data_IF_561754173098
#
_entry.id   IF_561754173098
#
_cell.length_a   1.000
_cell.length_b   1.000
_cell.length_c   1.000
_cell.angle_alpha   90.00
_cell.angle_beta   90.00
_cell.angle_gamma   90.00
#
_symmetry.space_group_name_H-M   'P 1'
#
loop_
_entity.id
_entity.type
_entity.pdbx_description
1 polymer ?
#
# COMPACT_ATOMS: atom_id res chain seq x y z
N UNK A 1 2.25 -17.62 -1.45
CA UNK A 1 1.47 -16.12 -1.17
C UNK A 1 1.22 -15.56 -2.24
N UNK A 2 0.29 -14.68 -2.29
CA UNK A 2 -0.35 -13.86 -3.84
C UNK A 2 0.79 -12.66 -3.44
N UNK A 3 0.99 -12.96 -5.32
CA UNK A 3 2.09 -11.53 -5.72
C UNK A 3 1.42 -10.32 -5.30
N UNK A 4 0.27 -9.95 -5.23
CA UNK A 4 -0.47 -8.68 -5.12
C UNK A 4 0.10 -8.32 -3.17
N UNK A 5 -0.31 -9.92 -2.56
CA UNK A 5 0.07 -9.40 -0.68
C UNK A 5 1.48 -9.24 -0.59
N UNK A 6 2.33 -9.89 -1.21
CA UNK A 6 3.76 -9.77 -1.60
C UNK A 6 4.01 -8.50 -1.53
N UNK A 7 3.71 -7.84 -2.42
CA UNK A 7 3.95 -6.29 -2.84
C UNK A 7 3.05 -5.23 -1.50
N UNK A 8 2.07 -5.28 -1.29
CA UNK A 8 1.40 -4.47 -0.40
C UNK A 8 2.65 -4.65 0.92
N UNK A 9 3.16 -5.85 1.53
CA UNK A 9 3.85 -5.95 2.62
C UNK A 9 5.41 -5.09 2.23
N UNK A 10 5.40 -5.33 1.05
CA UNK A 10 7.08 -4.33 0.93
C UNK A 10 6.20 -2.96 1.19
N UNK A 11 5.44 -2.74 -0.34
CA UNK A 11 5.13 -0.92 0.57
C UNK A 11 4.78 -0.51 1.74
N UNK A 12 4.53 -1.21 2.59
CA UNK A 12 3.98 -1.18 3.91
C UNK A 12 5.60 -1.18 4.95
N UNK A 13 6.28 -1.68 4.69
CA UNK A 13 7.71 -1.80 5.37
C UNK A 13 8.27 -0.80 4.75
N UNK A 14 8.46 -0.08 3.03
CA UNK A 14 8.82 0.95 2.98
C UNK A 14 8.31 2.39 3.62
N UNK A 15 7.28 2.05 3.41
CA UNK A 15 6.74 3.49 4.37
C UNK A 15 6.86 3.77 5.84
N UNK A 16 7.05 2.23 6.53
CA UNK A 16 7.44 2.74 7.88
C UNK A 16 9.32 2.91 8.21
N UNK A 17 10.11 2.19 6.98
CA UNK A 17 11.01 2.52 7.22
C UNK A 17 11.60 4.15 6.99
N UNK A 18 10.85 4.26 5.92
CA UNK A 18 10.55 6.28 5.65
C UNK A 18 10.06 6.41 6.46
N UNK A 19 9.36 6.70 7.35
CA UNK A 19 8.40 7.01 8.82
C UNK A 19 9.62 7.38 9.88
N UNK A 20 10.46 6.20 10.07
CA UNK A 20 11.12 5.85 11.32
C UNK A 20 12.48 6.38 11.22
N UNK A 21 12.78 6.41 9.81
CA UNK A 21 14.17 6.90 10.07
C UNK A 21 14.10 8.55 9.31
N UNK A 22 12.76 8.93 9.77
CA UNK A 22 12.57 10.75 9.83
C UNK A 22 12.87 11.28 8.43
N UNK A 23 12.43 10.08 7.36
CA UNK A 23 12.65 11.04 5.63
C UNK A 23 11.55 11.97 5.65
N UNK A 24 11.70 12.03 4.16
CA UNK A 24 10.86 13.51 3.51
C UNK A 24 9.08 12.86 3.45
N UNK A 25 8.75 14.03 4.61
CA UNK A 25 7.14 13.51 4.43
C UNK A 25 6.55 13.05 3.23
N UNK A 26 7.12 13.59 2.22
CA UNK A 26 6.63 13.28 0.57
C UNK A 26 6.68 12.20 0.27
N UNK A 27 7.69 11.22 0.68
CA UNK A 27 8.05 10.10 0.97
C UNK A 27 6.97 8.66 0.79
N UNK A 28 6.77 9.08 2.90
CA UNK A 28 6.19 8.63 3.67
C UNK A 28 4.36 8.70 2.10
N UNK A 29 4.27 9.75 2.29
CA UNK A 29 2.72 10.43 1.07
C UNK A 29 2.93 9.34 0.05
N UNK A 30 4.03 9.35 -0.66
CA UNK A 30 4.20 8.39 -1.70
C UNK A 30 3.75 6.92 -1.61
N UNK A 31 4.64 6.64 -0.81
CA UNK A 31 3.98 4.91 -0.10
C UNK A 31 3.16 4.34 0.80
N UNK A 32 2.01 5.55 1.21
CA UNK A 32 0.71 5.64 1.77
C UNK A 32 -0.36 5.30 0.52
N UNK A 33 0.19 6.35 -0.66
CA UNK A 33 -0.55 6.47 -1.48
C UNK A 33 -0.70 4.99 -2.70
N UNK A 34 0.55 4.74 -2.62
CA UNK A 34 0.82 3.45 -3.50
C UNK A 34 0.29 2.22 -2.55
N UNK A 35 0.19 2.13 -1.54
CA UNK A 35 -0.43 1.23 -0.60
C UNK A 35 -2.01 0.74 -0.35
N UNK A 36 -2.38 2.17 -0.55
CA UNK A 36 -4.36 2.13 -0.46
C UNK A 36 -4.20 1.60 -1.89
N UNK A 37 -4.14 1.87 -3.28
CA UNK A 37 -4.00 1.31 -4.64
C UNK A 37 -4.11 -0.18 -4.66
N UNK A 38 -3.07 -0.66 -4.11
CA UNK A 38 -2.60 -2.35 -3.80
C UNK A 38 -3.80 -2.89 -2.66
N UNK A 39 -4.09 -2.16 -2.02
CA UNK A 39 -5.12 -2.46 -1.22
C UNK A 39 -6.51 -2.53 -1.54
N UNK A 40 -6.86 -1.60 -2.20
CA UNK A 40 -8.11 -0.89 -3.32
C UNK A 40 -8.30 -2.32 -4.71
N UNK A 41 -7.02 -2.44 -4.97
CA UNK A 41 -7.06 -4.15 -5.88
C UNK A 41 -6.71 -4.83 -5.29
N UNK A 42 -6.12 -5.48 -4.47
CA UNK A 42 -6.57 -6.64 -3.60
C UNK A 42 -8.03 -6.59 -2.95
N UNK A 43 -9.23 -5.56 -2.74
CA UNK A 43 -10.13 -5.88 -2.25
C UNK A 43 -11.20 -5.78 -3.43
N UNK A 44 -10.56 -5.42 -4.22
CA UNK A 44 -11.71 -5.66 -5.94
C UNK A 44 -11.97 -7.22 -6.27
N UNK A 45 -10.37 -7.79 -6.27
CA UNK A 45 -9.95 -9.35 -6.61
C UNK A 45 -10.52 -9.73 -5.58
N UNK A 46 -10.84 -9.60 -4.20
CA UNK A 46 -11.76 -10.34 -3.15
C UNK A 46 -12.95 -10.20 -3.21
N UNK A 47 -13.51 -9.39 -3.32
CA UNK A 47 -14.99 -8.68 -3.42
C UNK A 47 -15.51 -7.48 -4.83
N UNK A 48 -16.28 -7.83 -5.75
CA UNK A 48 -16.99 -7.36 -6.56
C UNK A 48 -17.38 -6.12 -5.63
N UNK A 49 -16.98 -4.81 -5.76
CA UNK A 49 -18.10 -3.73 -4.91
C UNK A 49 -18.96 -3.74 -6.32
N UNK A 50 -20.12 -3.75 -5.18
CA UNK A 50 -21.62 -3.12 -6.10
C UNK A 50 -21.29 -1.44 -5.44
N UNK A 51 -21.14 -1.01 -6.73
CA UNK A 51 -21.31 0.45 -6.36
C UNK A 51 -21.16 1.91 -5.55
N UNK A 52 -20.60 2.67 -5.20
CA UNK A 52 -21.04 4.26 -5.05
C UNK A 52 -20.84 4.95 -6.34
#
# INVERSE_FOLDING_TARGET
MNYLEEKIEETRQKMYDCYSKGQDYHQVLKFSQELDHLLNELTETKTPQINR
#
